data_IF_352441475031
#
_entry.id   IF_352441475031
#
_cell.length_a   1.000
_cell.length_b   1.000
_cell.length_c   1.000
_cell.angle_alpha   90.00
_cell.angle_beta   90.00
_cell.angle_gamma   90.00
#
_symmetry.space_group_name_H-M   'P 1'
#
loop_
_entity.id
_entity.type
_entity.pdbx_description
1 polymer ?
#
# COMPACT_ATOMS: atom_id res chain seq x y z
N UNK A 1 -32.42 -24.03 -1.88
CA UNK A 1 -32.60 -25.56 -2.69
C UNK A 1 -33.70 -25.65 -3.50
N UNK A 2 -33.68 -25.78 -4.88
CA UNK A 2 -34.65 -26.45 -5.71
C UNK A 2 -35.04 -27.74 -6.24
N UNK A 3 -36.10 -28.15 -6.48
CA UNK A 3 -36.13 -29.40 -7.18
C UNK A 3 -35.48 -29.99 -8.69
N UNK A 4 -34.97 -30.92 -8.66
CA UNK A 4 -34.38 -31.33 -9.79
C UNK A 4 -34.97 -30.68 -10.98
N UNK A 5 -34.49 -30.03 -12.13
CA UNK A 5 -35.21 -29.52 -14.00
C UNK A 5 -35.25 -30.84 -14.17
N UNK A 6 -36.28 -31.54 -15.16
CA UNK A 6 -36.42 -32.72 -16.07
C UNK A 6 -35.07 -32.09 -17.08
N UNK A 7 -34.64 -31.44 -17.21
CA UNK A 7 -33.29 -30.75 -18.41
C UNK A 7 -31.77 -30.81 -17.68
N UNK A 8 -32.05 -30.62 -16.06
CA UNK A 8 -30.49 -30.47 -15.84
C UNK A 8 -29.87 -32.16 -15.77
N UNK A 9 -28.33 -32.09 -15.70
CA UNK A 9 -27.15 -33.06 -15.22
C UNK A 9 -27.87 -34.10 -14.15
N UNK A 10 -28.14 -34.88 -14.44
CA UNK A 10 -28.41 -36.31 -13.24
C UNK A 10 -27.97 -36.52 -12.37
N UNK A 11 -28.42 -36.41 -11.30
CA UNK A 11 -27.57 -36.37 -9.59
C UNK A 11 -27.02 -37.76 -9.07
N UNK A 12 -27.42 -38.57 -10.53
CA UNK A 12 -26.04 -39.73 -10.34
C UNK A 12 -24.90 -39.71 -10.61
N UNK A 13 -24.59 -38.66 -11.19
CA UNK A 13 -23.15 -38.46 -11.73
C UNK A 13 -22.84 -38.44 -13.36
N UNK A 14 -24.07 -38.93 -13.96
CA UNK A 14 -23.71 -40.19 -14.62
C UNK A 14 -23.42 -39.14 -16.20
N UNK A 15 -23.43 -37.84 -16.48
CA UNK A 15 -23.38 -36.40 -17.30
C UNK A 15 -24.67 -36.54 -18.05
N UNK A 16 -25.90 -37.49 -18.49
CA UNK A 16 -26.64 -37.04 -18.72
C UNK A 16 -28.09 -36.02 -18.03
N UNK A 17 -29.00 -35.86 -18.90
CA UNK A 17 -30.48 -34.94 -18.89
C UNK A 17 -30.78 -35.57 -17.99
N UNK A 18 -31.32 -35.36 -16.53
CA UNK A 18 -32.33 -36.00 -15.26
C UNK A 18 -33.79 -36.49 -15.94
N UNK A 19 -34.18 -35.93 -17.20
CA UNK A 19 -35.21 -36.76 -17.43
C UNK A 19 -34.83 -38.56 -18.60
N UNK A 20 -33.49 -37.71 -18.96
CA UNK A 20 -33.41 -39.34 -19.89
C UNK A 20 -32.17 -40.51 -18.75
N UNK A 21 -32.36 -40.08 -17.80
CA UNK A 21 -31.57 -41.01 -16.66
C UNK A 21 -32.65 -41.13 -15.47
N UNK A 22 -32.68 -40.84 -14.89
CA UNK A 22 -33.14 -41.50 -12.89
C UNK A 22 -34.54 -41.14 -13.57
N UNK A 23 -34.99 -40.17 -14.11
CA UNK A 23 -36.55 -39.62 -13.25
C UNK A 23 -37.15 -40.31 -13.66
N UNK A 24 -37.36 -41.20 -14.01
CA UNK A 24 -38.64 -42.39 -14.50
C UNK A 24 -38.30 -42.89 -12.76
N UNK A 25 -37.23 -43.24 -12.65
CA UNK A 25 -36.73 -44.13 -10.97
C UNK A 25 -37.03 -43.62 -10.05
N UNK A 26 -37.18 -42.06 -9.92
CA UNK A 26 -37.10 -41.33 -9.08
C UNK A 26 -38.37 -41.07 -8.84
N UNK A 27 -39.48 -41.20 -9.62
CA UNK A 27 -41.00 -40.25 -10.09
C UNK A 27 -41.65 -42.00 -9.17
N UNK A 28 -40.74 -43.13 -9.84
CA UNK A 28 -41.58 -44.31 -9.38
C UNK A 28 -41.23 -45.11 -7.83
N UNK A 29 -40.10 -44.33 -7.65
CA UNK A 29 -39.65 -44.29 -5.71
C UNK A 29 -40.16 -43.33 -5.04
N UNK A 30 -40.86 -42.36 -5.70
CA UNK A 30 -41.41 -41.05 -4.91
C UNK A 30 -40.24 -40.03 -3.98
N UNK A 31 -38.93 -40.46 -4.88
CA UNK A 31 -38.05 -39.21 -4.72
C UNK A 31 -38.11 -38.02 -5.28
N UNK A 32 -38.13 -37.07 -4.18
CA UNK A 32 -37.97 -35.50 -5.28
C UNK A 32 -36.61 -34.90 -4.85
N UNK A 33 -35.42 -35.08 -6.17
CA UNK A 33 -34.11 -34.90 -6.13
C UNK A 33 -34.28 -33.37 -5.81
N UNK A 34 -33.26 -32.62 -5.06
CA UNK A 34 -33.64 -31.34 -4.87
C UNK A 34 -31.63 -31.36 -5.10
N UNK A 35 -31.45 -30.20 -5.98
CA UNK A 35 -30.37 -29.67 -6.55
C UNK A 35 -29.96 -28.29 -5.41
N UNK A 36 -28.55 -28.22 -5.02
CA UNK A 36 -28.22 -27.11 -4.73
C UNK A 36 -28.63 -26.21 -5.58
N UNK A 37 -29.06 -25.00 -5.64
CA UNK A 37 -28.82 -24.00 -6.30
C UNK A 37 -27.63 -23.70 -7.14
N UNK A 38 -27.22 -24.17 -8.56
CA UNK A 38 -25.64 -23.77 -9.12
C UNK A 38 -25.70 -22.25 -8.69
N UNK A 39 -24.26 -21.79 -8.05
CA UNK A 39 -24.18 -20.61 -7.96
C UNK A 39 -23.92 -20.19 -9.14
N UNK A 40 -24.99 -19.19 -9.63
CA UNK A 40 -24.64 -18.70 -11.12
C UNK A 40 -22.98 -18.31 -11.26
N UNK A 41 -22.87 -18.95 -12.59
CA UNK A 41 -21.21 -18.74 -13.11
C UNK A 41 -20.63 -17.30 -13.23
N UNK A 42 -19.39 -17.56 -12.81
CA UNK A 42 -18.87 -15.64 -12.83
C UNK A 42 -19.33 -14.94 -14.42
N UNK A 43 -19.33 -15.89 -15.08
CA UNK A 43 -20.36 -14.71 -16.59
C UNK A 43 -21.44 -14.49 -16.19
N UNK A 44 -21.70 -15.57 -15.46
CA UNK A 44 -23.74 -14.94 -15.10
C UNK A 44 -23.64 -13.53 -14.22
N UNK A 45 -22.59 -14.34 -13.26
CA UNK A 45 -22.63 -13.18 -12.26
C UNK A 45 -22.26 -11.31 -12.87
N UNK A 46 -20.98 -11.53 -13.96
CA UNK A 46 -20.70 -10.18 -15.07
C UNK A 46 -21.87 -9.81 -15.81
N UNK A 47 -22.73 -10.71 -16.18
CA UNK A 47 -23.44 -10.13 -17.72
C UNK A 47 -25.04 -10.00 -16.99
N UNK A 48 -25.73 -10.54 -15.34
CA UNK A 48 -26.59 -10.47 -15.20
C UNK A 48 -26.77 -10.29 -13.48
N UNK A 49 -26.04 -10.19 -13.37
CA UNK A 49 -26.15 -10.03 -11.76
C UNK A 49 -25.05 -8.42 -11.41
N UNK A 50 -24.25 -8.04 -11.81
CA UNK A 50 -23.58 -6.99 -11.13
C UNK A 50 -24.16 -6.16 -12.10
N UNK A 51 -24.44 -4.43 -11.97
CA UNK A 51 -24.73 -3.31 -12.70
C UNK A 51 -23.56 -2.55 -13.20
N UNK A 52 -23.36 -2.24 -13.89
CA UNK A 52 -22.19 -1.62 -14.89
C UNK A 52 -22.63 -0.17 -15.21
N UNK A 53 -20.74 1.10 -14.60
CA UNK A 53 -21.45 2.52 -15.25
C UNK A 53 -21.28 2.69 -16.59
N UNK A 54 -21.03 1.50 -17.82
CA UNK A 54 -20.95 1.53 -18.72
C UNK A 54 -20.86 0.13 -19.21
N UNK A 55 -21.00 0.41 -20.87
CA UNK A 55 -20.33 -1.63 -20.80
C UNK A 55 -19.21 -1.45 -21.64
N UNK A 56 -18.27 -0.80 -21.52
CA UNK A 56 -16.66 -0.68 -21.36
C UNK A 56 -16.15 -1.56 -20.26
N UNK A 57 -16.78 -1.04 -18.84
CA UNK A 57 -16.26 -1.55 -17.64
C UNK A 57 -16.74 -3.06 -17.66
N UNK A 58 -18.03 -3.79 -17.69
CA UNK A 58 -18.04 -4.77 -18.18
C UNK A 58 -17.49 -5.42 -19.22
N UNK A 59 -17.09 -5.32 -20.27
CA UNK A 59 -16.25 -6.19 -21.04
C UNK A 59 -14.77 -6.09 -20.47
N UNK A 60 -14.28 -5.15 -19.64
CA UNK A 60 -13.06 -5.29 -18.81
C UNK A 60 -13.29 -6.62 -18.12
N UNK A 61 -14.40 -6.50 -17.12
CA UNK A 61 -14.46 -7.44 -16.01
C UNK A 61 -14.73 -9.13 -16.81
N UNK A 62 -15.33 -9.50 -18.47
CA UNK A 62 -15.03 -10.38 -19.14
C UNK A 62 -13.54 -10.88 -19.67
N UNK A 63 -12.97 -9.42 -20.04
CA UNK A 63 -11.45 -9.87 -20.67
C UNK A 63 -10.65 -10.28 -19.50
N UNK A 64 -10.79 -9.91 -18.13
CA UNK A 64 -10.50 -10.43 -16.89
C UNK A 64 -11.15 -11.59 -16.89
N UNK A 65 -11.98 -12.22 -16.49
CA UNK A 65 -12.67 -13.67 -16.16
C UNK A 65 -11.77 -14.28 -17.64
N UNK A 66 -12.25 -14.28 -18.90
CA UNK A 66 -11.61 -15.25 -19.86
C UNK A 66 -10.43 -15.12 -20.00
N UNK A 67 -9.15 -14.26 -19.49
CA UNK A 67 -7.95 -14.70 -19.05
C UNK A 67 -7.46 -15.17 -17.85
N UNK A 68 -8.25 -15.30 -16.74
CA UNK A 68 -8.12 -15.64 -15.69
C UNK A 68 -8.57 -16.82 -15.60
N UNK A 69 -9.75 -17.47 -16.09
CA UNK A 69 -10.87 -18.55 -15.85
C UNK A 69 -9.73 -19.60 -16.27
N UNK A 70 -9.22 -20.76 -15.34
CA UNK A 70 -9.08 -22.37 -15.27
C UNK A 70 -7.16 -21.88 -14.85
N UNK A 71 -6.83 -20.52 -14.46
CA UNK A 71 -5.62 -19.85 -13.89
C UNK A 71 -5.46 -19.82 -12.60
N UNK A 72 -6.45 -19.37 -12.08
CA UNK A 72 -6.45 -19.29 -10.46
C UNK A 72 -8.30 -19.85 -9.77
N UNK A 73 -8.22 -19.88 -9.04
CA UNK A 73 -9.16 -20.06 -7.80
C UNK A 73 -10.35 -19.42 -8.23
N UNK A 74 -11.60 -19.96 -8.72
CA UNK A 74 -12.72 -18.88 -8.94
C UNK A 74 -13.43 -17.70 -7.92
N UNK A 75 -13.45 -18.49 -6.95
CA UNK A 75 -13.59 -17.82 -5.41
C UNK A 75 -12.59 -15.95 -5.44
N UNK A 76 -11.07 -16.24 -5.94
CA UNK A 76 -10.44 -15.39 -6.30
C UNK A 76 -10.87 -14.34 -7.39
N UNK A 77 -10.93 -14.59 -8.46
CA UNK A 77 -11.48 -13.83 -9.67
C UNK A 77 -13.05 -13.59 -9.24
N UNK A 78 -13.72 -13.95 -8.63
CA UNK A 78 -14.93 -13.52 -8.32
C UNK A 78 -14.80 -12.30 -7.68
N UNK A 79 -14.04 -12.44 -5.97
CA UNK A 79 -13.45 -11.42 -5.54
C UNK A 79 -12.60 -10.00 -6.38
N UNK A 80 -12.03 -10.31 -7.15
CA UNK A 80 -11.40 -9.16 -8.25
C UNK A 80 -12.51 -8.66 -9.28
N UNK A 81 -13.59 -9.17 -9.71
CA UNK A 81 -14.71 -8.97 -10.33
C UNK A 81 -15.38 -8.01 -9.78
N UNK A 82 -15.36 -8.36 -8.18
CA UNK A 82 -16.60 -7.35 -6.99
C UNK A 82 -15.75 -6.23 -6.70
N UNK A 83 -14.47 -6.23 -6.64
CA UNK A 83 -13.34 -4.85 -6.56
C UNK A 83 -13.19 -3.97 -8.16
N UNK A 84 -13.28 -4.55 -8.83
CA UNK A 84 -13.18 -3.95 -10.03
C UNK A 84 -14.82 -3.12 -10.41
N UNK A 85 -16.13 -4.16 -9.94
CA UNK A 85 -16.71 -3.22 -10.06
C UNK A 85 -17.42 -2.21 -8.96
N UNK A 86 -16.99 -2.16 -8.02
CA UNK A 86 -16.53 -1.12 -6.92
C UNK A 86 -16.17 0.39 -7.26
N UNK A 87 -14.95 -0.11 -8.26
CA UNK A 87 -13.63 0.57 -8.24
C UNK A 87 -14.52 1.66 -9.27
N UNK A 88 -14.93 0.54 -10.35
CA UNK A 88 -15.36 1.47 -11.84
C UNK A 88 -16.71 2.42 -11.35
N UNK A 89 -17.69 1.95 -10.64
CA UNK A 89 -18.72 2.96 -10.28
C UNK A 89 -17.96 4.19 -9.62
N UNK A 90 -16.83 4.48 -8.19
CA UNK A 90 -16.48 5.18 -8.03
C UNK A 90 -15.67 5.93 -8.42
N UNK A 91 -14.73 5.79 -9.70
CA UNK A 91 -13.49 6.69 -10.05
C UNK A 91 -13.77 6.30 -11.39
N UNK A 92 -15.11 5.66 -12.28
CA UNK A 92 -14.95 5.74 -13.44
C UNK A 92 -14.12 6.19 -14.18
N UNK A 93 -13.32 5.40 -14.68
CA UNK A 93 -11.94 4.94 -14.69
C UNK A 93 -11.96 4.38 -16.49
N UNK A 94 -11.06 5.59 -17.20
CA UNK A 94 -10.79 5.45 -18.26
C UNK A 94 -9.96 4.75 -18.96
N UNK A 95 -10.47 3.57 -19.98
CA UNK A 95 -9.25 3.14 -20.63
C UNK A 95 -9.12 3.24 -22.04
N UNK A 96 -7.62 3.31 -22.53
CA UNK A 96 -7.48 3.61 -24.13
C UNK A 96 -7.18 2.37 -24.48
N UNK A 97 -6.94 1.27 -24.01
CA UNK A 97 -7.10 -0.24 -24.55
C UNK A 97 -7.53 -1.15 -23.38
N UNK A 98 -8.16 -2.18 -23.93
CA UNK A 98 -8.47 -3.56 -22.96
C UNK A 98 -8.30 -3.90 -22.24
N UNK A 99 -6.73 -3.88 -22.61
CA UNK A 99 -5.91 -4.79 -21.84
C UNK A 99 -5.44 -4.16 -20.18
N UNK A 100 -5.65 -2.87 -20.44
CA UNK A 100 -5.13 -2.25 -19.22
C UNK A 100 -5.64 -2.52 -17.83
N UNK A 101 -6.66 -2.33 -17.96
CA UNK A 101 -7.46 -2.71 -15.94
C UNK A 101 -7.35 -4.15 -15.84
N UNK A 102 -7.68 -5.05 -16.99
CA UNK A 102 -7.38 -6.48 -16.60
C UNK A 102 -5.97 -7.24 -15.84
N UNK A 103 -5.30 -5.90 -16.97
CA UNK A 103 -3.25 -7.09 -16.07
C UNK A 103 -3.22 -6.17 -14.69
N UNK A 104 -3.75 -5.02 -14.27
CA UNK A 104 -4.01 -4.47 -12.95
C UNK A 104 -4.32 -5.46 -11.93
N UNK A 105 -5.93 -6.08 -12.25
CA UNK A 105 -6.81 -7.03 -11.54
C UNK A 105 -6.23 -7.93 -11.52
N UNK A 106 -5.27 -8.98 -12.17
CA UNK A 106 -4.73 -10.33 -12.56
C UNK A 106 -3.43 -10.10 -11.70
N UNK A 107 -2.73 -8.68 -11.86
CA UNK A 107 -1.74 -8.39 -10.95
C UNK A 107 -1.78 -8.44 -9.96
N UNK A 108 -2.52 -7.37 -9.12
CA UNK A 108 -2.96 -7.72 -7.91
C UNK A 108 -3.86 -8.76 -7.09
N UNK A 109 -4.40 -9.57 -8.03
CA UNK A 109 -4.95 -11.18 -7.74
C UNK A 109 -3.35 -12.00 -7.55
N UNK A 110 -2.75 -12.31 -7.89
CA UNK A 110 -1.68 -12.40 -7.99
C UNK A 110 -0.75 -12.10 -6.73
N UNK A 111 -0.55 -10.96 -6.83
CA UNK A 111 -0.67 -10.31 -5.57
C UNK A 111 -1.14 -10.60 -3.81
N UNK A 112 -2.35 -11.07 -3.78
CA UNK A 112 -3.23 -10.91 -2.79
C UNK A 112 -3.17 -12.11 -2.52
N UNK A 113 -2.89 -13.48 -3.32
CA UNK A 113 -3.72 -15.08 -3.43
C UNK A 113 -2.03 -16.09 -3.65
N UNK A 114 -0.77 -14.66 -3.95
CA UNK A 114 0.31 -15.96 -3.88
C UNK A 114 0.01 -16.35 -4.90
N UNK A 115 -0.60 -16.09 -6.04
CA UNK A 115 0.09 -16.73 -7.48
C UNK A 115 0.94 -15.79 -8.35
N UNK A 116 1.86 -16.95 -9.29
CA UNK A 116 2.89 -16.69 -9.90
C UNK A 116 2.33 -15.71 -10.70
N UNK A 117 3.19 -14.47 -11.04
CA UNK A 117 2.32 -13.32 -12.38
C UNK A 117 3.34 -12.07 -11.84
N UNK A 118 4.35 -12.16 -12.18
CA UNK A 118 5.30 -10.50 -12.79
C UNK A 118 4.49 -9.64 -13.64
N UNK A 119 4.82 -8.09 -12.79
CA UNK A 119 4.03 -7.39 -13.73
C UNK A 119 4.54 -7.21 -15.46
N UNK A 120 6.17 -7.71 -15.84
CA UNK A 120 6.38 -7.62 -16.85
C UNK A 120 5.70 -8.94 -17.99
N UNK A 121 5.46 -10.16 -17.31
CA UNK A 121 4.81 -11.16 -17.58
C UNK A 121 3.26 -10.60 -17.88
N UNK A 122 2.80 -10.36 -16.91
CA UNK A 122 1.09 -9.83 -17.00
C UNK A 122 0.85 -8.97 -18.35
N UNK A 123 1.96 -7.42 -18.28
CA UNK A 123 1.77 -6.32 -19.08
C UNK A 123 1.76 -6.85 -20.27
N UNK A 124 2.48 -8.17 -20.61
CA UNK A 124 3.17 -8.85 -22.16
C UNK A 124 1.83 -9.34 -22.40
N UNK A 125 1.37 -10.39 -21.32
CA UNK A 125 -0.03 -10.98 -21.70
C UNK A 125 -0.83 -10.21 -22.11
N UNK A 126 -1.36 -9.31 -21.66
CA UNK A 126 -2.20 -7.71 -21.93
C UNK A 126 -1.88 -6.53 -23.14
N UNK A 127 -0.87 -7.18 -23.54
CA UNK A 127 -0.40 -5.82 -24.50
C UNK A 127 -0.31 -4.31 -24.14
N UNK A 128 0.27 -4.15 -23.21
CA UNK A 128 0.25 -2.84 -22.57
C UNK A 128 2.25 -3.04 -21.67
N UNK A 129 2.24 -1.75 -21.54
CA UNK A 129 3.99 -1.39 -20.51
C UNK A 129 3.93 -1.98 -19.32
N UNK A 130 4.84 -2.65 -18.97
CA UNK A 130 4.70 -2.71 -17.69
C UNK A 130 4.68 -1.35 -16.12
N UNK A 131 4.88 -0.15 -16.69
CA UNK A 131 4.38 1.32 -16.01
C UNK A 131 3.13 1.20 -16.40
N UNK A 132 2.75 0.73 -17.26
CA UNK A 132 0.85 1.47 -17.49
C UNK A 132 0.46 -0.03 -16.68
N UNK A 133 0.70 -0.86 -16.55
CA UNK A 133 0.26 -1.84 -15.19
C UNK A 133 0.00 -1.67 -13.97
N UNK A 134 1.33 -1.29 -13.70
CA UNK A 134 1.75 -1.17 -12.47
C UNK A 134 1.33 0.43 -11.66
N UNK A 135 1.02 1.59 -12.77
CA UNK A 135 0.09 2.77 -12.38
C UNK A 135 -1.16 2.44 -12.43
N UNK A 136 -2.12 1.16 -13.00
CA UNK A 136 -3.04 0.82 -12.68
C UNK A 136 -3.35 -0.08 -11.48
N UNK A 137 -2.37 -0.90 -11.40
CA UNK A 137 -2.62 -1.26 -10.09
C UNK A 137 -2.36 -0.96 -9.13
N UNK A 138 -1.77 0.48 -8.54
CA UNK A 138 -1.51 1.24 -7.52
C UNK A 138 -3.05 1.99 -7.29
N UNK A 139 -3.67 2.33 -8.36
CA UNK A 139 -4.58 3.00 -8.23
C UNK A 139 -6.22 2.23 -7.86
N UNK A 140 -5.88 0.40 -7.94
CA UNK A 140 -6.40 0.17 -7.29
C UNK A 140 -6.44 -0.68 -6.11
N UNK A 141 -5.08 -0.21 -5.74
CA UNK A 141 -4.69 -0.79 -4.53
C UNK A 141 -5.00 0.05 -3.23
N UNK A 142 -4.54 1.29 -3.81
CA UNK A 142 -5.01 2.90 -2.76
C UNK A 142 -6.91 2.62 -3.02
N UNK A 143 -7.36 2.51 -3.70
CA UNK A 143 -9.09 1.82 -3.51
C UNK A 143 -9.35 1.03 -2.29
N UNK A 144 -8.60 -0.22 -2.84
CA UNK A 144 -8.69 -0.97 -1.61
C UNK A 144 -8.23 -0.97 -0.54
N UNK A 145 -7.20 -0.08 -0.06
CA UNK A 145 -6.40 0.20 0.91
C UNK A 145 -7.43 1.12 1.62
N UNK A 146 -8.42 2.57 1.18
CA UNK A 146 -8.92 3.04 1.53
C UNK A 146 -10.51 1.94 1.90
N UNK A 147 -11.01 1.15 1.03
CA UNK A 147 -11.96 1.19 1.41
C UNK A 147 -12.23 -0.57 2.59
N UNK A 148 -10.59 -0.89 3.18
CA UNK A 148 -10.21 -2.06 3.88
C UNK A 148 -11.88 -2.63 4.52
N UNK A 149 -12.52 -1.23 5.32
CA UNK A 149 -13.62 -1.47 6.03
C UNK A 149 -15.07 -2.50 5.42
N UNK A 150 -14.76 -1.59 3.88
CA UNK A 150 -16.13 -1.98 3.44
C UNK A 150 -16.36 -3.76 2.59
N UNK A 151 -14.86 -3.85 2.28
CA UNK A 151 -14.64 -5.32 1.36
C UNK A 151 -14.46 -6.31 2.74
N UNK A 152 -14.13 -6.12 4.19
CA UNK A 152 -14.38 -7.16 5.17
C UNK A 152 -15.19 -7.36 5.94
N UNK A 153 -16.51 -5.93 6.08
CA UNK A 153 -18.08 -6.35 6.44
C UNK A 153 -18.67 -7.33 6.29
N UNK A 154 -18.30 -8.01 4.74
CA UNK A 154 -19.09 -8.58 4.24
C UNK A 154 -19.38 -10.05 4.39
N UNK A 155 -18.32 -10.32 5.26
CA UNK A 155 -17.53 -12.04 5.69
C UNK A 155 -17.76 -12.13 7.58
N UNK A 156 -17.53 -11.07 8.36
CA UNK A 156 -17.26 -10.76 9.77
C UNK A 156 -18.12 -9.83 10.90
N UNK A 157 -19.23 -10.63 11.39
CA UNK A 157 -19.60 -9.57 12.58
C UNK A 157 -18.11 -9.44 13.53
N UNK A 158 -18.07 -8.13 13.97
CA UNK A 158 -17.74 -8.47 15.71
C UNK A 158 -16.41 -8.96 16.08
N UNK A 159 -15.36 -9.05 15.94
CA UNK A 159 -14.47 -8.63 17.46
C UNK A 159 -12.96 -7.90 16.75
N UNK A 160 -12.58 -7.45 17.67
CA UNK A 160 -10.67 -7.22 18.23
C UNK A 160 -10.16 -6.57 17.31
N UNK A 161 -9.70 -5.19 17.74
CA UNK A 161 -8.60 -4.64 18.22
C UNK A 161 -7.31 -5.06 18.07
N UNK A 162 -6.21 -4.88 17.44
CA UNK A 162 -4.95 -5.11 17.50
C UNK A 162 -3.78 -5.84 16.04
N UNK A 163 -3.92 -5.28 15.18
CA UNK A 163 -2.73 -6.22 14.06
C UNK A 163 -2.27 -4.87 12.54
N UNK A 164 -1.34 -4.19 12.92
CA UNK A 164 -0.39 -4.60 11.31
C UNK A 164 1.04 -4.29 10.86
N UNK A 165 1.41 -3.92 12.28
CA UNK A 165 2.90 -3.78 12.01
C UNK A 165 3.84 -4.50 11.31
N UNK A 166 3.74 -5.52 12.26
CA UNK A 166 4.42 -7.21 12.45
C UNK A 166 4.26 -8.10 11.24
N UNK A 167 3.01 -8.17 10.40
CA UNK A 167 2.44 -8.65 9.56
C UNK A 167 3.55 -8.21 8.06
N UNK A 168 3.79 -7.22 7.96
CA UNK A 168 4.16 -6.37 6.89
C UNK A 168 5.32 -6.79 6.70
N UNK A 169 6.38 -6.80 7.95
CA UNK A 169 7.86 -7.48 8.01
C UNK A 169 7.87 -8.75 7.68
N UNK A 170 7.27 -9.65 7.98
CA UNK A 170 6.93 -10.86 8.07
C UNK A 170 6.73 -11.13 6.36
N UNK A 171 5.83 -10.72 6.11
CA UNK A 171 5.84 -10.62 4.16
C UNK A 171 6.82 -9.86 3.72
N UNK A 172 7.72 -8.86 4.27
CA UNK A 172 8.76 -8.62 2.93
C UNK A 172 9.89 -9.32 2.85
N UNK A 173 9.68 -10.32 4.70
CA UNK A 173 10.96 -11.46 4.41
C UNK A 173 11.18 -12.31 3.71
N UNK A 174 9.74 -12.92 3.44
CA UNK A 174 9.39 -13.94 2.53
C UNK A 174 9.70 -13.62 1.30
N UNK A 175 8.99 -12.86 1.12
CA UNK A 175 9.33 -12.06 -0.22
C UNK A 175 10.76 -12.09 -0.69
N UNK A 176 11.64 -11.29 0.50
CA UNK A 176 13.21 -11.08 -0.37
C UNK A 176 14.01 -12.58 -0.40
N UNK A 177 13.53 -13.52 0.45
CA UNK A 177 13.82 -14.91 0.42
C UNK A 177 13.45 -15.62 -0.70
N UNK A 178 12.44 -15.17 -1.23
CA UNK A 178 11.94 -16.03 -2.70
C UNK A 178 13.27 -15.25 -3.95
N UNK A 179 12.91 -13.61 -3.59
CA UNK A 179 13.77 -12.94 -4.53
C UNK A 179 15.45 -13.65 -4.88
N UNK A 180 15.64 -13.79 -3.28
CA UNK A 180 17.09 -13.82 -3.17
C UNK A 180 17.43 -15.72 -4.30
N UNK A 181 16.75 -16.20 -3.62
CA UNK A 181 16.78 -17.62 -4.57
C UNK A 181 16.36 -17.44 -6.14
N UNK A 182 15.77 -16.55 -6.39
CA UNK A 182 15.13 -16.30 -8.09
C UNK A 182 16.75 -16.07 -8.50
N UNK A 183 17.42 -14.84 -8.07
CA UNK A 183 18.88 -14.02 -9.04
C UNK A 183 19.61 -15.10 -8.41
N UNK A 184 20.00 -16.36 -7.54
CA UNK A 184 20.90 -17.19 -7.65
C UNK A 184 20.57 -18.34 -8.70
N UNK A 185 19.58 -18.20 -9.35
CA UNK A 185 19.52 -19.08 -10.85
C UNK A 185 19.08 -18.34 -11.93
N UNK A 186 20.27 -18.48 -12.92
CA UNK A 186 20.05 -17.91 -14.35
C UNK A 186 18.80 -19.08 -15.12
N UNK A 187 17.71 -18.59 -15.19
CA UNK A 187 16.68 -19.00 -15.81
C UNK A 187 16.94 -18.63 -17.13
N UNK A 188 16.70 -19.30 -17.96
CA UNK A 188 17.07 -18.86 -19.52
C UNK A 188 15.30 -18.77 -20.25
N UNK A 189 14.46 -18.86 -19.49
CA UNK A 189 13.08 -18.82 -19.30
C UNK A 189 11.94 -18.75 -18.29
N UNK A 190 10.86 -18.45 -18.69
CA UNK A 190 10.24 -17.69 -17.09
C UNK A 190 9.65 -19.16 -17.43
N UNK A 191 9.45 -20.32 -17.86
CA UNK A 191 8.65 -21.42 -17.65
C UNK A 191 9.99 -22.59 -16.42
N UNK A 192 10.92 -22.13 -16.72
CA UNK A 192 12.23 -22.76 -16.01
C UNK A 192 12.18 -22.26 -15.02
N UNK A 193 11.82 -20.77 -14.54
CA UNK A 193 11.93 -20.46 -13.32
C UNK A 193 10.14 -20.57 -12.42
N UNK A 194 9.05 -20.93 -13.34
CA UNK A 194 8.08 -21.31 -12.68
C UNK A 194 7.93 -22.43 -12.53
N UNK A 195 8.33 -23.35 -13.54
CA UNK A 195 8.91 -25.10 -12.72
C UNK A 195 9.59 -25.50 -11.35
N UNK A 196 11.13 -24.09 -11.36
CA UNK A 196 11.69 -24.36 -9.80
C UNK A 196 10.57 -23.68 -8.65
N UNK A 197 9.82 -22.48 -8.71
CA UNK A 197 8.83 -22.13 -7.46
C UNK A 197 8.04 -23.10 -7.04
N UNK A 198 7.61 -23.58 -7.79
CA UNK A 198 6.20 -24.79 -8.11
C UNK A 198 7.35 -26.36 -6.80
N UNK A 199 7.84 -26.63 -8.14
CA UNK A 199 9.22 -27.36 -7.08
C UNK A 199 9.39 -27.50 -5.42
N UNK A 200 9.30 -25.87 -5.23
CA UNK A 200 9.40 -25.75 -4.17
C UNK A 200 8.55 -25.13 -2.93
N UNK A 201 7.29 -25.19 -3.53
CA UNK A 201 6.48 -25.10 -2.81
C UNK A 201 5.35 -26.66 -2.73
N UNK A 202 5.92 -27.47 -3.82
CA UNK A 202 5.50 -28.68 -3.32
C UNK A 202 6.27 -29.55 -2.74
N UNK A 203 8.01 -29.43 -2.07
CA UNK A 203 8.68 -30.50 -1.13
C UNK A 203 8.84 -29.63 -0.28
N UNK A 204 8.80 -30.75 1.10
CA UNK A 204 9.17 -30.75 2.13
C UNK A 204 10.69 -30.33 2.42
N UNK A 205 10.67 -29.49 3.58
CA UNK A 205 11.48 -28.18 3.85
C UNK A 205 12.81 -28.86 2.86
N UNK A 206 13.55 -27.88 2.46
CA UNK A 206 14.88 -29.00 1.77
C UNK A 206 15.47 -28.66 2.93
N UNK A 207 16.79 -30.37 2.93
CA UNK A 207 17.89 -30.48 3.71
C UNK A 207 18.61 -28.83 4.00
N UNK A 208 18.57 -28.65 5.28
CA UNK A 208 19.33 -27.05 5.68
C UNK A 208 20.74 -26.66 5.32
N UNK A 209 19.71 -26.20 3.74
CA UNK A 209 21.28 -25.66 3.16
C UNK A 209 21.91 -24.43 3.66
N UNK A 210 23.26 -24.62 4.26
CA UNK A 210 23.73 -23.76 5.31
C UNK A 210 24.10 -21.96 4.76
N UNK A 211 23.11 -21.39 5.28
CA UNK A 211 22.36 -19.98 4.97
C UNK A 211 23.67 -19.00 4.85
N UNK A 212 23.63 -18.14 4.09
CA UNK A 212 24.97 -17.21 3.34
C UNK A 212 25.09 -16.33 4.83
N UNK A 213 26.06 -15.50 4.82
CA UNK A 213 26.35 -14.59 6.16
C UNK A 213 25.51 -13.34 6.05
N UNK A 214 24.72 -13.19 4.83
CA UNK A 214 24.01 -12.38 4.38
C UNK A 214 22.29 -12.36 4.63
N UNK A 215 22.23 -14.16 4.69
CA UNK A 215 20.71 -14.45 4.63
C UNK A 215 20.98 -14.72 5.96
N UNK A 216 22.05 -15.13 6.83
CA UNK A 216 22.03 -15.08 8.61
C UNK A 216 21.71 -13.44 8.84
N UNK A 217 22.27 -12.88 8.69
CA UNK A 217 21.92 -11.14 8.86
C UNK A 217 20.74 -10.61 8.51
N UNK A 218 20.44 -10.83 7.58
CA UNK A 218 18.97 -10.67 7.43
C UNK A 218 17.30 -11.52 8.28
N UNK A 219 18.15 -12.62 8.80
CA UNK A 219 17.35 -13.48 10.03
C UNK A 219 17.80 -12.49 11.13
N UNK A 220 18.39 -12.48 11.74
CA UNK A 220 19.30 -11.17 12.45
C UNK A 220 17.85 -9.42 12.68
N UNK A 221 18.26 -9.67 11.20
CA UNK A 221 17.57 -7.79 11.32
C UNK A 221 15.77 -8.01 11.37
N UNK A 222 15.07 -9.03 10.91
CA UNK A 222 13.93 -9.67 10.82
C UNK A 222 13.51 -9.84 12.40
N UNK A 223 14.13 -10.64 13.02
CA UNK A 223 14.26 -11.12 14.39
C UNK A 223 14.09 -9.59 15.05
N UNK A 224 15.29 -8.67 14.83
CA UNK A 224 15.63 -7.47 15.36
C UNK A 224 14.11 -6.50 15.53
N UNK A 225 13.35 -6.34 14.54
CA UNK A 225 12.09 -5.62 14.15
C UNK A 225 10.81 -6.06 14.87
N UNK A 226 10.93 -7.64 15.24
CA UNK A 226 9.76 -8.05 16.10
C UNK A 226 10.17 -8.09 17.51
N UNK A 227 11.07 -7.43 17.79
CA UNK A 227 12.18 -7.63 19.68
C UNK A 227 11.51 -6.23 20.02
N UNK A 228 10.39 -6.70 21.28
CA UNK A 228 9.96 -5.26 21.85
C UNK A 228 11.01 -4.59 23.02
N UNK A 229 12.21 -5.96 23.47
CA UNK A 229 13.47 -5.25 24.30
C UNK A 229 14.43 -4.64 23.41
N UNK A 230 14.54 -3.14 24.20
CA UNK A 230 15.05 -2.26 23.16
C UNK A 230 17.31 -2.91 23.17
N UNK A 231 17.57 -3.44 24.41
CA UNK A 231 18.75 -4.35 24.31
C UNK A 231 19.12 -5.09 23.53
N UNK A 232 18.32 -5.70 23.42
CA UNK A 232 17.75 -7.08 22.46
C UNK A 232 17.93 -7.23 21.39
N UNK A 233 17.19 -5.66 20.74
CA UNK A 233 16.87 -4.89 19.51
C UNK A 233 18.49 -4.52 18.99
N UNK A 234 19.06 -4.00 19.63
CA UNK A 234 20.60 -3.86 19.43
C UNK A 234 21.46 -4.67 19.09
N UNK A 235 21.18 -5.57 20.18
CA UNK A 235 22.63 -6.68 20.05
C UNK A 235 22.06 -7.49 18.58
N UNK A 236 21.09 -8.22 18.15
CA UNK A 236 20.66 -8.39 17.22
C UNK A 236 20.91 -7.70 16.02
N UNK A 237 20.93 -6.16 16.04
CA UNK A 237 20.88 -5.36 15.07
C UNK A 237 22.69 -5.68 15.05
N UNK A 238 23.61 -5.38 15.44
CA UNK A 238 24.72 -5.59 15.43
C UNK A 238 25.53 -6.73 15.53
N UNK A 239 24.59 -8.25 15.88
CA UNK A 239 25.39 -8.98 15.31
C UNK A 239 24.94 -9.44 13.70
N UNK A 240 23.54 -8.67 13.27
CA UNK A 240 23.64 -8.77 11.63
C UNK A 240 24.52 -8.24 11.30
N UNK A 241 25.55 -7.17 11.94
CA UNK A 241 26.31 -6.03 10.99
C UNK A 241 27.70 -6.71 10.98
N UNK A 242 28.13 -7.70 12.09
CA UNK A 242 29.49 -8.78 12.14
C UNK A 242 29.49 -9.46 11.19
N UNK A 243 28.01 -10.29 10.93
CA UNK A 243 27.90 -11.18 9.44
C UNK A 243 28.18 -10.42 8.17
N UNK A 244 27.10 -9.40 8.26
CA UNK A 244 27.55 -8.81 6.63
C UNK A 244 27.27 -7.28 7.23
N UNK A 245 28.57 -6.53 6.68
CA UNK A 245 28.39 -5.14 7.20
C UNK A 245 27.74 -4.10 6.74
N UNK A 246 27.43 -4.60 5.66
CA UNK A 246 26.49 -3.99 3.88
C UNK A 246 25.28 -4.27 4.07
N UNK A 247 24.40 -4.22 5.41
CA UNK A 247 23.37 -4.24 6.11
C UNK A 247 22.44 -2.90 6.04
N UNK A 248 21.59 -2.58 4.86
CA UNK A 248 21.04 -1.24 5.58
C UNK A 248 20.39 -1.00 6.31
N UNK A 249 19.16 -2.19 6.43
CA UNK A 249 18.27 -2.52 7.99
C UNK A 249 18.72 -2.67 9.35
N UNK A 250 19.45 -3.10 8.92
CA UNK A 250 20.33 -3.42 10.31
C UNK A 250 21.33 -1.79 10.78
N UNK A 251 21.46 -1.09 9.86
CA UNK A 251 21.93 0.34 10.64
C UNK A 251 20.53 1.04 10.80
N UNK A 252 19.28 0.77 10.40
CA UNK A 252 17.81 1.55 10.04
C UNK A 252 17.78 1.22 11.93
N UNK A 253 18.09 0.03 12.05
CA UNK A 253 17.28 -0.21 13.82
C UNK A 253 18.35 0.12 14.59
N UNK A 254 19.60 0.06 14.53
CA UNK A 254 20.34 1.22 15.63
C UNK A 254 20.00 2.49 15.36
N UNK A 255 19.58 3.09 14.11
CA UNK A 255 19.54 4.89 14.54
C UNK A 255 17.90 4.62 15.00
N UNK A 256 17.17 3.89 14.71
CA UNK A 256 15.99 3.98 15.33
C UNK A 256 16.44 3.96 17.06
N UNK A 257 17.01 3.18 17.50
CA UNK A 257 17.72 2.83 18.97
C UNK A 257 18.38 3.51 19.53
N UNK A 258 18.83 4.58 18.88
CA UNK A 258 19.98 5.41 19.03
C UNK A 258 19.41 6.41 20.06
N UNK A 259 20.37 7.32 21.32
CA UNK A 259 20.06 7.81 22.52
C UNK A 259 19.46 9.72 21.94
N UNK A 260 19.86 9.90 20.80
CA UNK A 260 20.72 11.30 20.37
C UNK A 260 20.16 11.80 18.87
N UNK A 261 19.45 12.16 18.28
CA UNK A 261 19.49 12.67 16.78
C UNK A 261 20.69 12.61 16.40
N UNK A 262 21.87 13.03 16.53
CA UNK A 262 23.47 13.02 16.01
C UNK A 262 23.61 11.21 16.03
N UNK A 263 23.15 10.73 16.96
CA UNK A 263 23.57 9.32 16.29
C UNK A 263 22.76 8.76 15.91
N UNK A 264 21.63 8.95 15.47
CA UNK A 264 20.48 8.18 14.95
C UNK A 264 21.22 8.78 13.81
N UNK A 265 21.50 9.92 13.59
CA UNK A 265 21.53 10.75 12.10
C UNK A 265 22.96 9.54 11.43
N UNK A 266 24.00 9.28 12.66
CA UNK A 266 24.67 8.87 12.13
C UNK A 266 24.56 7.19 11.47
N UNK A 267 24.28 6.63 11.86
CA UNK A 267 23.77 5.29 11.57
C UNK A 267 23.00 5.50 10.38
N UNK A 268 22.09 6.78 10.21
CA UNK A 268 21.26 6.42 8.98
C UNK A 268 22.33 6.97 7.78
N UNK A 269 22.94 7.77 8.13
CA UNK A 269 24.43 8.04 7.10
C UNK A 269 24.94 6.70 6.53
N UNK A 270 25.44 5.71 7.54
CA UNK A 270 26.07 4.59 7.41
C UNK A 270 24.85 3.43 6.65
N UNK A 271 23.79 3.42 7.02
CA UNK A 271 23.14 2.53 5.99
C UNK A 271 22.99 3.12 4.25
N UNK A 272 22.72 4.29 4.19
CA UNK A 272 22.79 4.86 2.99
C UNK A 272 23.76 5.02 2.59
N UNK A 273 25.23 5.14 3.28
CA UNK A 273 26.01 4.78 2.04
C UNK A 273 26.43 3.19 1.68
N UNK A 274 25.88 2.55 2.34
CA UNK A 274 26.13 0.92 2.06
C UNK A 274 25.01 0.91 0.86
N UNK A 275 23.75 1.24 1.16
CA UNK A 275 22.94 0.71 0.08
C UNK A 275 22.89 1.66 -1.83
N UNK A 276 23.55 2.77 -1.10
CA UNK A 276 24.21 3.58 -2.39
C UNK A 276 25.07 2.77 -3.14
N UNK A 277 26.03 2.09 -2.99
CA UNK A 277 27.11 1.22 -2.95
C UNK A 277 26.80 -0.10 -3.70
N UNK A 278 25.28 -0.73 -2.48
CA UNK A 278 24.73 -2.10 -3.07
C UNK A 278 24.05 -1.45 -4.37
N UNK A 279 23.06 -0.99 -4.65
CA UNK A 279 22.47 -0.70 -5.10
C UNK A 279 23.02 0.11 -6.80
N UNK A 280 24.22 0.83 -6.23
CA UNK A 280 24.81 1.44 -7.47
C UNK A 280 24.30 2.79 -8.52
N UNK A 281 25.10 3.77 -9.02
CA UNK A 281 24.20 4.94 -9.77
C UNK A 281 22.96 4.34 -10.69
N UNK A 282 23.54 3.46 -11.97
CA UNK A 282 22.76 3.21 -13.09
C UNK A 282 21.09 2.86 -12.47
N UNK A 283 21.11 2.07 -11.42
CA UNK A 283 20.11 1.34 -10.88
C UNK A 283 19.16 2.49 -10.22
N UNK A 284 19.88 3.63 -9.35
CA UNK A 284 19.32 4.74 -9.41
C UNK A 284 18.19 5.52 -10.41
N UNK A 285 19.09 5.71 -11.53
CA UNK A 285 18.53 6.31 -12.60
C UNK A 285 17.61 5.65 -13.51
N UNK A 286 17.86 4.26 -13.40
CA UNK A 286 16.79 3.48 -14.27
C UNK A 286 15.41 3.06 -12.80
N UNK A 287 15.35 3.14 -11.87
CA UNK A 287 14.03 3.02 -10.86
C UNK A 287 14.00 4.02 -9.53
N UNK A 288 14.31 5.21 -10.42
CA UNK A 288 13.79 6.64 -10.18
C UNK A 288 11.76 6.70 -9.87
N UNK A 289 11.52 6.97 -8.98
CA UNK A 289 10.31 7.17 -9.12
C UNK A 289 9.10 5.93 -8.63
N UNK A 290 10.15 4.86 -8.27
CA UNK A 290 9.40 3.52 -7.54
C UNK A 290 10.27 2.82 -6.74
N UNK A 291 10.97 3.68 -6.08
CA UNK A 291 11.72 2.91 -5.11
C UNK A 291 11.09 2.19 -4.24
N UNK A 292 9.34 2.64 -3.12
CA UNK A 292 8.97 2.32 -2.19
C UNK A 292 8.69 0.68 -3.04
N UNK A 293 8.05 0.45 -4.24
CA UNK A 293 7.57 -0.43 -4.74
C UNK A 293 8.52 -1.58 -5.47
N UNK A 294 9.65 -1.35 -5.51
CA UNK A 294 10.48 -2.17 -5.04
C UNK A 294 11.12 -2.57 -3.86
N UNK A 295 10.89 -3.78 -3.13
CA UNK A 295 11.63 -4.38 -1.76
C UNK A 295 12.94 -3.92 -1.45
N UNK A 296 14.12 -4.52 -2.47
CA UNK A 296 15.25 -4.00 -2.17
C UNK A 296 15.79 -2.57 -2.08
N UNK A 297 14.92 -1.51 -2.12
CA UNK A 297 15.52 -0.29 -2.42
C UNK A 297 14.46 0.29 -0.91
N UNK A 298 13.68 -0.33 -0.54
CA UNK A 298 13.21 0.08 1.01
C UNK A 298 14.39 0.56 1.90
N UNK A 299 15.66 -0.65 2.69
CA UNK A 299 16.10 -0.08 3.17
C UNK A 299 16.35 1.35 3.06
N UNK A 300 17.35 1.55 1.81
CA UNK A 300 17.67 3.13 1.96
C UNK A 300 16.52 4.02 1.64
N UNK A 301 15.38 3.79 1.49
CA UNK A 301 13.91 5.09 1.36
C UNK A 301 13.81 4.92 3.42
N UNK A 302 13.82 4.10 3.74
CA UNK A 302 13.92 3.99 5.57
C UNK A 302 15.40 5.01 5.94
N UNK A 303 16.29 4.53 5.33
CA UNK A 303 17.66 5.11 5.74
C UNK A 303 17.25 6.99 5.71
N UNK A 304 17.01 7.08 4.14
CA UNK A 304 16.97 8.38 3.95
C UNK A 304 15.82 9.53 4.65
N UNK A 305 14.37 8.57 5.05
CA UNK A 305 13.90 9.57 5.97
C UNK A 305 14.21 9.89 7.05
N UNK A 306 14.81 8.29 7.96
CA UNK A 306 15.29 8.83 9.31
C UNK A 306 16.11 9.84 9.22
N UNK A 307 17.27 9.69 8.13
CA UNK A 307 18.41 10.56 8.06
C UNK A 307 18.02 11.98 7.86
N UNK A 308 16.85 12.40 7.03
CA UNK A 308 16.26 14.06 6.98
C UNK A 308 15.42 14.54 8.31
N UNK A 309 14.81 13.27 9.37
CA UNK A 309 14.34 13.53 10.29
C UNK A 309 15.41 14.10 11.76
N UNK A 310 16.11 13.05 11.49
CA UNK A 310 17.38 13.31 11.99
C UNK A 310 17.82 14.82 12.15
N UNK A 311 18.40 15.42 11.17
CA UNK A 311 18.46 16.41 10.97
C UNK A 311 17.78 17.63 10.89
N UNK A 312 16.15 17.63 11.28
CA UNK A 312 15.08 18.72 11.32
C UNK A 312 15.31 18.34 13.01
N UNK A 313 15.87 17.18 13.52
CA UNK A 313 15.62 17.28 15.19
C UNK A 313 16.84 18.03 15.49
N UNK A 314 18.13 18.24 14.77
CA UNK A 314 19.22 18.87 15.05
C UNK A 314 18.94 20.37 14.73
N UNK A 315 17.89 20.83 13.70
CA UNK A 315 17.74 22.12 13.23
C UNK A 315 18.60 22.11 12.11
N UNK A 316 18.66 21.34 11.37
CA UNK A 316 19.63 21.40 9.82
C UNK A 316 18.34 21.47 8.72
N UNK A 317 17.75 22.11 8.97
CA UNK A 317 15.88 22.39 7.61
C UNK A 317 16.76 22.26 6.58
N UNK A 318 18.05 23.00 6.05
CA UNK A 318 18.07 22.93 4.63
C UNK A 318 18.44 21.43 3.97
N UNK A 319 19.43 20.73 4.55
CA UNK A 319 19.56 19.66 4.66
C UNK A 319 18.55 18.35 4.59
N UNK A 320 17.44 18.53 5.58
CA UNK A 320 16.29 18.00 6.05
C UNK A 320 15.30 17.94 4.63
N UNK A 321 15.27 19.47 4.14
CA UNK A 321 14.22 19.83 2.68
C UNK A 321 14.99 19.37 1.46
N UNK A 322 16.23 19.01 1.56
CA UNK A 322 17.10 18.25 0.24
C UNK A 322 16.68 16.70 0.60
N UNK A 323 16.50 16.17 1.37
CA UNK A 323 16.23 14.73 1.34
C UNK A 323 14.95 14.65 1.36
N UNK A 324 14.03 15.06 1.46
CA UNK A 324 12.87 15.10 1.63
C UNK A 324 12.12 15.55 0.06
N UNK A 325 12.64 16.48 -0.33
CA UNK A 325 12.99 16.28 -1.76
C UNK A 325 13.14 15.52 -3.12
N UNK A 326 14.03 14.69 -2.94
CA UNK A 326 14.97 13.71 -3.09
C UNK A 326 13.88 11.97 -3.33
N UNK A 327 13.09 12.49 -1.67
CA UNK A 327 12.68 10.97 -1.57
C UNK A 327 11.13 11.07 -2.54
N UNK A 328 10.80 12.53 -2.44
CA UNK A 328 9.62 12.77 -3.42
C UNK A 328 9.81 12.44 -5.05
N UNK A 329 11.26 12.48 -5.37
CA UNK A 329 11.26 12.48 -6.76
C UNK A 329 12.01 10.81 -7.20
N UNK A 330 12.16 10.25 -5.77
CA UNK A 330 12.24 8.48 -6.00
C UNK A 330 11.11 7.78 -5.77
N UNK A 331 10.26 8.54 -4.64
CA UNK A 331 8.47 7.75 -4.75
C UNK A 331 7.45 9.19 -4.97
N UNK A 332 6.95 9.52 -6.19
CA UNK A 332 6.05 10.63 -6.17
C UNK A 332 4.39 10.41 -5.09
N UNK A 333 4.57 9.13 -5.24
CA UNK A 333 3.16 8.40 -4.56
C UNK A 333 3.16 8.97 -2.92
N UNK A 334 4.57 9.13 -2.62
CA UNK A 334 4.96 9.53 -1.13
C UNK A 334 3.78 8.39 -0.45
N UNK A 335 4.14 7.21 -0.47
CA UNK A 335 3.38 6.26 0.55
C UNK A 335 4.40 6.14 2.13
N UNK A 336 5.27 7.30 1.86
CA UNK A 336 5.83 7.38 3.20
C UNK A 336 5.92 8.76 4.10
N UNK A 337 4.39 9.74 3.35
CA UNK A 337 4.20 10.68 4.04
C UNK A 337 5.01 11.59 4.22
N UNK A 338 6.33 11.67 3.41
CA UNK A 338 7.23 12.75 2.93
C UNK A 338 6.65 13.67 2.60
N UNK A 339 5.41 14.42 2.06
CA UNK A 339 5.01 15.41 1.14
C UNK A 339 4.56 16.33 2.65
N UNK A 340 3.98 15.78 3.56
CA UNK A 340 3.53 16.81 4.76
C UNK A 340 4.77 17.16 5.85
N UNK A 341 5.71 16.13 5.94
CA UNK A 341 7.30 16.83 6.53
C UNK A 341 8.15 18.12 5.82
N UNK A 342 7.91 17.45 4.36
CA UNK A 342 8.49 19.06 3.67
C UNK A 342 7.66 19.43 3.62
N UNK A 343 6.34 19.71 3.19
CA UNK A 343 5.07 20.82 3.88
C UNK A 343 5.55 22.01 5.03
N UNK A 344 5.46 20.74 6.43
CA UNK A 344 6.10 21.84 7.54
C UNK A 344 7.17 22.43 7.17
N UNK A 345 8.54 21.91 6.61
CA UNK A 345 10.17 22.21 6.63
C UNK A 345 10.41 23.80 6.07
N UNK A 346 9.37 23.76 4.99
CA UNK A 346 8.80 25.10 4.37
C UNK A 346 8.29 25.98 4.74
N UNK A 347 7.15 25.38 6.17
CA UNK A 347 6.57 26.30 6.64
C UNK A 347 7.51 27.07 7.75
N UNK A 348 8.42 26.43 7.97
CA UNK A 348 9.11 26.13 9.50
C UNK A 348 10.38 27.50 8.35
N UNK A 349 10.69 27.13 8.16
CA UNK A 349 11.83 28.05 6.88
C UNK A 349 11.12 29.08 6.26
N UNK A 350 9.98 29.81 6.12
CA UNK A 350 8.81 30.61 5.78
C UNK A 350 9.63 30.68 4.05
N UNK A 351 9.75 29.38 3.61
CA UNK A 351 9.70 29.24 1.78
C UNK A 351 8.41 28.86 1.21
N UNK A 352 7.68 29.88 1.54
CA UNK A 352 5.87 30.11 1.14
C UNK A 352 6.33 29.67 -0.51
N UNK A 353 6.82 30.23 -1.22
CA UNK A 353 6.69 29.62 -2.84
C UNK A 353 7.01 28.50 -2.95
N UNK A 354 8.00 27.96 -2.49
CA UNK A 354 7.98 26.25 -2.71
C UNK A 354 6.87 25.85 -1.96
N UNK A 355 6.58 26.00 -0.90
CA UNK A 355 5.32 25.73 0.23
C UNK A 355 4.09 25.26 -0.81
N UNK A 356 3.96 26.50 -1.23
CA UNK A 356 2.90 26.74 -2.71
C UNK A 356 2.87 25.79 -3.62
N UNK A 357 4.04 25.21 -4.58
CA UNK A 357 4.34 24.66 -5.58
C UNK A 357 3.80 23.27 -5.07
N UNK A 358 4.45 22.47 -3.78
CA UNK A 358 4.27 21.42 -3.03
C UNK A 358 2.78 21.48 -3.09
N UNK A 359 2.05 21.93 -2.64
CA UNK A 359 0.56 22.15 -2.33
C UNK A 359 -0.41 22.28 -3.61
N UNK A 360 0.32 22.92 -4.80
CA UNK A 360 -0.50 22.77 -6.25
C UNK A 360 -0.12 21.05 -6.93
N UNK A 361 0.91 20.89 -6.27
CA UNK A 361 1.52 19.62 -7.01
C UNK A 361 0.28 18.22 -6.30
N UNK A 362 0.13 18.64 -4.98
CA UNK A 362 -1.00 17.65 -4.09
C UNK A 362 -2.34 18.45 -3.69
N UNK A 363 -2.82 18.65 -4.51
CA UNK A 363 -4.30 19.62 -4.22
C UNK A 363 -5.17 19.25 -4.08
N UNK A 364 -5.16 17.94 -4.49
CA UNK A 364 -6.34 16.86 -3.73
C UNK A 364 -6.17 16.57 -2.62
N UNK A 365 -4.93 16.53 -2.21
CA UNK A 365 -4.75 16.22 -0.50
C UNK A 365 -5.69 16.86 0.32
N UNK A 366 -6.62 16.25 0.79
CA UNK A 366 -7.35 16.86 1.83
C UNK A 366 -6.99 16.61 3.74
N UNK A 367 -5.94 16.54 3.98
CA UNK A 367 -5.34 15.94 4.99
C UNK A 367 -5.73 17.50 6.24
N UNK A 368 -5.64 17.28 7.02
CA UNK A 368 -5.74 18.58 8.20
C UNK A 368 -4.03 19.47 8.04
N UNK A 369 -3.12 18.50 7.90
CA UNK A 369 -1.66 19.37 7.20
C UNK A 369 -2.20 19.91 6.29
N UNK A 370 -2.57 19.37 4.99
CA UNK A 370 -2.69 20.11 3.95
C UNK A 370 -3.66 21.32 3.75
N UNK A 371 -4.68 21.61 4.34
CA UNK A 371 -5.92 21.89 4.28
C UNK A 371 -5.41 23.38 5.17
N UNK A 372 -5.02 23.27 6.30
CA UNK A 372 -4.56 24.46 7.21
C UNK A 372 -3.36 24.92 7.12
N UNK A 373 -2.41 24.60 6.19
CA UNK A 373 -1.26 24.74 5.68
C UNK A 373 -1.29 25.91 4.61
N UNK A 374 -2.74 25.35 3.77
CA UNK A 374 -3.38 25.96 2.53
C UNK A 374 -3.53 27.76 2.99
N UNK A 375 -3.92 27.86 4.39
CA UNK A 375 -4.31 29.03 4.90
C UNK A 375 -3.24 29.86 5.69
N UNK A 376 -1.97 29.13 6.29
CA UNK A 376 -0.91 29.92 6.58
C UNK A 376 0.10 30.29 5.38
N UNK A 377 0.01 29.27 4.22
CA UNK A 377 0.96 30.23 3.13
C UNK A 377 0.09 31.29 2.35
N UNK A 378 -1.33 31.05 2.22
CA UNK A 378 -2.20 32.31 1.45
C UNK A 378 -1.99 33.59 2.33
N UNK A 379 -1.94 33.27 3.81
CA UNK A 379 -2.09 34.35 4.60
C UNK A 379 -0.08 34.75 4.56
N UNK A 380 0.38 34.01 4.48
CA UNK A 380 2.07 34.49 4.66
C UNK A 380 2.20 35.45 3.43
N UNK A 381 1.71 35.02 2.09
CA UNK A 381 1.98 35.90 0.55
C UNK A 381 1.28 36.77 0.63
N UNK A 382 -0.01 36.85 1.06
CA UNK A 382 -1.06 37.39 0.47
C UNK A 382 -2.17 38.51 1.77
N UNK A 383 -1.64 38.20 2.40
CA UNK A 383 -2.40 38.61 4.15
C UNK A 383 -3.78 38.21 4.13
N UNK A 384 -4.83 38.99 4.77
CA UNK A 384 -6.02 39.48 4.33
C UNK A 384 -7.27 39.18 3.49
N UNK A 385 -7.56 37.91 3.13
CA UNK A 385 -7.78 38.21 1.25
C UNK A 385 -9.38 37.42 1.80
N UNK A 386 -10.34 37.44 0.91
CA UNK A 386 -11.58 36.46 0.65
C UNK A 386 -11.08 34.96 0.41
N UNK A 387 -10.05 34.78 -0.17
CA UNK A 387 -9.64 33.63 -0.30
C UNK A 387 -9.11 33.19 0.61
N UNK A 388 -8.32 33.41 1.60
CA UNK A 388 -7.46 32.97 2.73
C UNK A 388 -9.04 32.60 4.06
N UNK A 389 -10.01 33.30 3.75
CA UNK A 389 -11.66 32.70 4.22
C UNK A 389 -11.96 31.91 3.83
N UNK A 390 -12.23 31.49 2.35
CA UNK A 390 -12.83 30.01 2.09
C UNK A 390 -11.89 28.51 2.59
N UNK A 391 -10.40 29.52 2.44
CA UNK A 391 -9.67 28.27 2.40
C UNK A 391 -9.62 27.83 4.20
N UNK A 392 -9.52 28.53 4.99
CA UNK A 392 -9.75 28.36 6.92
C UNK A 392 -11.53 27.90 6.77
N UNK A 393 -12.32 28.18 5.81
CA UNK A 393 -13.89 27.54 6.28
C UNK A 393 -13.82 26.22 5.68
N UNK A 394 -12.86 25.83 4.04
CA UNK A 394 -12.57 24.40 3.67
C UNK A 394 -12.06 23.61 4.92
N UNK A 395 -10.82 24.01 5.52
CA UNK A 395 -9.60 23.49 6.32
C UNK A 395 -11.10 22.66 8.04
N UNK A 396 -11.92 24.12 8.42
CA UNK A 396 -12.46 23.79 9.63
C UNK A 396 -13.67 22.76 9.65
N UNK A 397 -13.92 22.68 7.76
CA UNK A 397 -15.18 22.15 7.76
C UNK A 397 -14.84 20.18 7.20
N UNK A 398 -13.55 20.16 6.98
CA UNK A 398 -12.75 18.83 6.47
C UNK A 398 -12.37 18.64 8.11
N UNK A 399 -11.63 19.41 9.12
CA UNK A 399 -11.38 18.70 10.60
C UNK A 399 -11.67 19.84 11.44
N UNK A 400 -12.87 19.85 11.86
CA UNK A 400 -13.57 20.54 13.05
C UNK A 400 -12.88 20.32 14.47
N UNK A 401 -11.89 19.53 14.67
CA UNK A 401 -11.21 19.49 15.54
C UNK A 401 -9.81 20.00 15.73
N UNK A 402 -9.01 20.48 14.54
CA UNK A 402 -8.31 21.54 15.27
C UNK A 402 -8.12 23.03 15.46
N UNK A 403 -9.39 23.50 15.21
CA UNK A 403 -9.44 25.06 16.11
C UNK A 403 -9.60 24.95 17.09
N UNK A 404 -10.43 24.12 18.04
CA UNK A 404 -10.03 23.80 19.47
C UNK A 404 -8.82 23.74 20.08
N UNK A 405 -8.05 22.74 19.23
CA UNK A 405 -6.52 22.62 19.95
C UNK A 405 -5.60 23.81 19.68
N UNK A 406 -5.69 24.52 18.36
CA UNK A 406 -4.83 25.53 18.35
C UNK A 406 -5.35 27.03 18.96
N UNK A 407 -6.57 26.90 19.36
CA UNK A 407 -6.84 28.36 20.24
C UNK A 407 -6.74 27.83 22.19
N UNK A 408 -5.98 26.74 22.13
CA UNK A 408 -5.71 26.28 23.50
C UNK A 408 -7.37 26.09 24.87
N UNK A 409 -8.37 26.18 23.64
CA UNK A 409 -9.56 25.88 23.79
C UNK A 409 -9.61 24.17 24.81
N UNK A 410 -8.65 23.58 24.16
CA UNK A 410 -8.43 21.96 24.25
C UNK A 410 -7.13 21.76 24.78
N UNK A 411 -6.84 20.84 25.38
CA UNK A 411 -4.91 20.48 25.75
C UNK A 411 -4.89 18.90 24.95
N UNK A 412 -3.37 19.35 24.50
CA UNK A 412 -3.15 18.29 23.74
C UNK A 412 -3.07 16.81 24.86
N UNK A 413 -3.16 15.69 24.18
CA UNK A 413 -2.85 14.43 25.05
C UNK A 413 -1.35 14.26 25.19
N UNK A 414 -0.93 13.54 26.36
CA UNK A 414 0.59 13.54 26.58
C UNK A 414 1.43 12.91 25.41
N UNK A 415 0.67 11.96 25.15
CA UNK A 415 1.03 11.17 23.81
C UNK A 415 0.17 11.54 22.22
N UNK A 416 1.11 11.46 21.78
CA UNK A 416 0.98 11.51 20.19
C UNK A 416 0.11 10.55 19.90
N UNK A 417 -1.34 10.03 19.10
CA UNK A 417 -1.57 8.99 18.48
C UNK A 417 -0.55 8.03 17.57
N UNK A 418 -0.55 6.63 17.93
CA UNK A 418 -0.46 5.83 16.69
C UNK A 418 -0.95 5.46 15.49
N UNK A 419 -2.25 5.92 15.30
CA UNK A 419 -2.93 5.73 14.33
C UNK A 419 -4.12 6.98 14.18
N UNK A 420 -3.95 7.36 12.79
CA UNK A 420 -5.08 8.52 12.76
C UNK A 420 -6.29 8.29 12.01
N UNK A 421 -7.02 8.66 11.75
CA UNK A 421 -8.21 8.36 10.68
C UNK A 421 -8.53 9.85 9.52
N UNK A 422 -8.61 10.03 8.56
CA UNK A 422 -8.61 11.06 7.64
C UNK A 422 -10.80 11.70 8.43
N UNK A 423 -9.82 13.43 8.56
CA UNK A 423 -10.34 14.16 9.47
C UNK A 423 -11.17 13.91 10.32
N UNK A 424 -10.60 12.86 11.36
CA UNK A 424 -10.87 12.40 12.81
C UNK A 424 -9.69 13.37 14.14
N UNK A 425 -10.25 13.01 15.22
CA UNK A 425 -9.78 14.01 16.16
C UNK A 425 -8.21 13.89 16.09
N UNK A 426 -7.95 12.48 16.08
CA UNK A 426 -6.40 12.03 16.14
C UNK A 426 -5.18 12.39 15.15
N UNK A 427 -6.19 12.62 13.88
CA UNK A 427 -5.29 13.43 12.30
C UNK A 427 -4.77 15.35 13.30
N UNK A 428 -6.53 15.39 13.70
CA UNK A 428 -6.15 16.90 14.37
C UNK A 428 -4.93 17.29 15.48
N UNK A 429 -4.92 16.08 16.62
CA UNK A 429 -3.63 15.99 17.34
C UNK A 429 -2.64 16.35 16.77
N UNK A 430 -2.68 15.36 16.07
CA UNK A 430 -0.96 14.91 15.14
C UNK A 430 -0.91 16.97 14.46
N UNK A 431 -1.32 17.26 13.70
CA UNK A 431 -1.14 18.70 13.15
C UNK A 431 -0.89 19.36 14.02
N UNK A 432 -1.66 19.70 14.89
CA UNK A 432 -1.66 20.52 16.12
C UNK A 432 -0.58 20.76 16.56
N UNK A 433 0.31 19.15 17.18
CA UNK A 433 1.17 18.88 18.04
C UNK A 433 2.38 19.48 16.97
N UNK A 434 2.33 19.30 15.68
CA UNK A 434 3.51 19.87 15.13
C UNK A 434 3.26 21.52 14.37
N UNK A 435 2.39 21.78 14.91
CA UNK A 435 2.28 23.20 13.37
C UNK A 435 1.96 23.99 14.41
N UNK A 436 1.17 24.02 16.13
CA UNK A 436 0.61 24.99 16.25
C UNK A 436 1.47 26.54 17.04
N UNK A 437 3.20 26.47 16.84
CA UNK A 437 3.75 27.39 17.23
C UNK A 437 3.82 28.31 15.58
N UNK A 438 3.75 27.63 14.31
CA UNK A 438 3.51 28.51 13.19
C UNK A 438 1.80 29.41 13.45
N UNK A 439 1.06 28.78 13.58
CA UNK A 439 -0.35 29.80 13.89
C UNK A 439 -0.23 30.63 15.31
N UNK A 440 0.84 30.18 16.13
CA UNK A 440 0.72 31.14 17.36
C UNK A 440 1.12 32.76 16.78
N UNK A 441 2.51 32.70 16.06
CA UNK A 441 2.97 33.62 15.80
C UNK A 441 2.32 34.30 14.43
N UNK A 442 1.14 33.64 14.21
CA UNK A 442 0.44 34.69 13.35
C UNK A 442 -0.82 35.04 14.00
N UNK A 443 -1.35 35.77 14.90
CA UNK A 443 -2.24 36.21 15.84
C UNK A 443 -3.46 35.95 15.19
N UNK A 444 -3.41 37.15 13.97
CA UNK A 444 -4.16 37.56 12.98
C UNK A 444 -5.33 36.07 12.62
N UNK A 445 -4.14 35.83 12.02
CA UNK A 445 -4.83 34.26 11.49
C UNK A 445 -5.70 33.50 13.06
N UNK A 446 -4.82 33.04 13.67
CA UNK A 446 -6.22 32.30 15.05
C UNK A 446 -7.16 33.05 15.37
N UNK A 447 -7.56 34.53 15.05
CA UNK A 447 -8.68 34.87 15.34
C UNK A 447 -9.90 34.73 14.61
N UNK A 448 -9.38 34.16 13.21
CA UNK A 448 -10.26 33.80 11.57
C UNK A 448 -10.64 32.54 11.94
N UNK A 449 -10.49 31.44 12.93
CA UNK A 449 -10.61 30.09 13.19
C UNK A 449 -12.00 30.07 14.39
N UNK A 450 -12.18 32.09 14.51
CA UNK A 450 -12.94 31.93 15.57
C UNK A 450 -14.41 32.22 14.94
N UNK A 451 -14.49 32.38 14.05
CA UNK A 451 -15.50 33.22 13.49
C UNK A 451 -16.12 32.33 12.58
#
# INVERSE_FOLDING_TARGET
>A
MRKLGRNDVCHCGSGLKYKKCCLNKDEANKVTPITSSHAPSLSDVINQHLQWPNELHQQIANHFLQNTSGLYEEEHIARFIRIWNAYAHECLPIAQKLGTFPAALEYLLCQNFDYAGTQSAIAKKYGISAATLSGRAEQIFSFIEDHVYMLTESARGEQSSSIHSGSRVAMEQEMARIHALLEKQNFETMDEANAFLQQMMNKQPAKPQKLSKEEQASELVYSAWEESNPKRRIKLAQDALLLHPESGDAYNILAECASTPKEAAYFYKQGLQVEENRLGKAFFEENKGYFWGYLPTRPYMRAKLGFAQSCEMMGNMPEAIRHYQEMLELNPNDNQGVRELLLTAYLETEEWNSAKLLINQYNEDGTAAFNYSRALVEYSLNGKSAHLTSLIKTAVSHNPFVPPYLQGKKQLPRSIPSVIGFGDEREAVVYVSMNRHLWLAKPELLKLLSK
#
